data_IF_403497745271
#
_entry.id   IF_403497745271
#
_cell.length_a   1.000
_cell.length_b   1.000
_cell.length_c   1.000
_cell.angle_alpha   90.00
_cell.angle_beta   90.00
_cell.angle_gamma   90.00
#
_symmetry.space_group_name_H-M   'P 1'
#
loop_
_entity.id
_entity.type
_entity.pdbx_description
1 polymer ?
#
# COMPACT_ATOMS: atom_id res chain seq x y z
N UNK A 1 8.98 -11.24 -4.14
CA UNK A 1 9.50 -9.86 -4.61
C UNK A 1 8.71 -9.14 -5.32
N UNK A 2 7.84 -9.40 -6.66
CA UNK A 2 6.92 -9.13 -7.02
C UNK A 2 5.91 -8.22 -6.53
N UNK A 3 5.49 -8.89 -5.97
CA UNK A 3 3.74 -8.66 -5.01
C UNK A 3 4.27 -7.39 -3.55
N UNK A 4 5.31 -7.60 -2.97
CA UNK A 4 5.41 -6.54 -2.33
C UNK A 4 6.59 -5.12 -3.30
N UNK A 5 6.49 -4.96 -4.06
CA UNK A 5 6.93 -4.14 -5.03
C UNK A 5 5.54 -3.23 -5.36
N UNK A 6 4.61 -4.50 -5.89
CA UNK A 6 3.32 -3.51 -5.87
C UNK A 6 2.76 -3.25 -4.67
N UNK A 7 2.73 -3.36 -3.36
CA UNK A 7 1.98 -3.37 -2.14
C UNK A 7 2.99 -1.75 -1.92
N UNK A 8 4.00 -1.52 -1.97
CA UNK A 8 4.75 -0.54 -1.60
C UNK A 8 4.58 0.87 -2.70
N UNK A 9 4.43 0.41 -3.49
CA UNK A 9 3.91 1.85 -4.89
C UNK A 9 2.52 1.90 -4.54
N UNK A 10 1.85 0.88 -4.44
CA UNK A 10 -0.13 1.39 -4.39
C UNK A 10 -0.26 2.02 -2.86
N UNK A 11 0.53 1.25 -1.82
CA UNK A 11 0.63 2.21 -0.49
C UNK A 11 1.10 4.33 -0.40
N UNK A 12 1.92 3.64 -1.22
CA UNK A 12 2.91 5.65 -1.74
C UNK A 12 1.92 6.53 -2.54
N UNK A 13 1.33 5.55 -3.75
CA UNK A 13 0.48 6.40 -4.56
C UNK A 13 -1.16 7.42 -4.10
N UNK A 14 -1.41 6.26 -2.77
CA UNK A 14 -2.43 6.67 -1.97
C UNK A 14 -2.37 7.83 -0.69
N UNK A 15 -3.34 8.69 -0.86
CA UNK A 15 -2.87 9.65 0.12
C UNK A 15 -3.23 9.13 1.48
N UNK A 16 -2.66 10.03 2.23
CA UNK A 16 -3.10 9.89 3.92
C UNK A 16 -2.76 8.84 4.41
N UNK A 17 -2.92 8.59 5.89
CA UNK A 17 -2.51 7.01 6.58
C UNK A 17 -3.60 6.60 6.43
N UNK A 18 -4.71 6.18 6.03
CA UNK A 18 -6.43 5.79 6.19
C UNK A 18 -6.85 5.74 4.73
N UNK A 19 -6.70 4.56 4.24
CA UNK A 19 -7.02 4.03 3.02
C UNK A 19 -8.02 2.56 3.24
N UNK A 20 -9.38 3.06 2.38
CA UNK A 20 -10.21 2.04 2.20
C UNK A 20 -9.68 0.49 1.71
N UNK A 21 -10.07 -0.61 1.82
CA UNK A 21 -9.75 -1.87 1.15
C UNK A 21 -9.90 -1.81 -0.30
N UNK A 22 -11.06 -0.71 -0.99
CA UNK A 22 -11.12 -0.51 -2.21
C UNK A 22 -10.31 -0.12 -2.92
N UNK A 23 -9.94 1.35 -2.46
CA UNK A 23 -8.78 1.97 -2.38
C UNK A 23 -7.48 1.37 -2.66
N UNK A 24 -7.13 0.23 -1.97
CA UNK A 24 -6.10 -0.18 -2.18
C UNK A 24 -6.17 -1.10 -2.99
N UNK A 25 -7.57 -2.05 -3.29
CA UNK A 25 -7.23 -2.79 -4.68
C UNK A 25 -7.64 -2.28 -5.67
N UNK A 26 -7.66 -1.34 -6.00
CA UNK A 26 -7.96 -0.10 -7.19
C UNK A 26 -6.92 -0.25 -7.39
N UNK A 27 -6.00 0.61 -6.78
CA UNK A 27 -4.53 0.96 -6.99
C UNK A 27 -3.76 -0.54 -7.22
N UNK A 28 -3.83 -1.62 -6.40
CA UNK A 28 -2.75 -2.71 -7.00
C UNK A 28 -3.63 -3.24 -8.53
N UNK A 29 -4.58 -3.21 -8.94
CA UNK A 29 -4.99 -3.76 -9.68
C UNK A 29 -4.68 -2.98 -11.14
N UNK A 30 -4.53 -1.40 -10.57
CA UNK A 30 -3.94 0.03 -11.60
C UNK A 30 -2.32 -0.15 -12.44
N UNK A 31 -2.17 -0.91 -11.36
CA UNK A 31 -0.57 -1.43 -11.36
C UNK A 31 -0.10 -2.45 -11.96
N UNK A 32 -1.36 -3.12 -12.37
CA UNK A 32 -0.88 -4.29 -12.80
C UNK A 32 -1.19 -5.58 -12.64
N UNK A 33 -1.94 -6.14 -11.17
CA UNK A 33 -1.98 -7.26 -10.32
C UNK A 33 -3.14 -7.67 -11.05
N UNK A 34 -3.67 -8.68 -11.09
CA UNK A 34 -4.71 -9.52 -11.12
C UNK A 34 -5.44 -9.43 -10.35
N UNK A 35 -7.09 -9.48 -10.09
CA UNK A 35 -7.79 -9.31 -9.16
C UNK A 35 -7.14 -10.56 -7.85
N UNK A 36 -7.16 -11.83 -7.95
CA UNK A 36 -6.84 -12.67 -7.13
C UNK A 36 -5.64 -12.52 -6.72
N UNK A 37 -4.58 -11.49 -7.28
CA UNK A 37 -2.99 -11.27 -7.00
C UNK A 37 -2.87 -9.98 -6.26
N UNK A 38 -4.08 -9.46 -6.33
CA UNK A 38 -4.61 -8.33 -5.37
C UNK A 38 -5.12 -8.39 -3.74
N UNK A 39 -5.79 -9.29 -3.77
CA UNK A 39 -6.21 -9.41 -2.96
C UNK A 39 -5.38 -10.38 -1.65
N UNK A 40 -4.09 -11.02 -2.15
CA UNK A 40 -3.27 -11.75 -1.66
C UNK A 40 -2.00 -10.91 -1.07
N UNK A 41 -2.58 -9.71 -1.75
CA UNK A 41 -1.40 -8.34 -1.70
C UNK A 41 -2.21 -7.97 -0.19
N UNK A 42 -3.17 -7.62 -0.59
CA UNK A 42 -3.72 -6.62 0.81
C UNK A 42 -3.14 -7.88 2.03
N UNK A 43 -3.80 -8.93 2.01
CA UNK A 43 -3.12 -10.07 2.96
C UNK A 43 -1.97 -10.10 3.82
N UNK A 44 -1.32 -9.90 2.76
CA UNK A 44 0.44 -9.84 3.10
C UNK A 44 0.72 -8.58 3.83
N UNK A 45 0.42 -7.62 2.94
CA UNK A 45 0.34 -6.06 3.53
C UNK A 45 -0.07 -5.66 5.29
N UNK A 46 -0.92 -7.18 5.68
CA UNK A 46 -1.58 -6.88 6.96
C UNK A 46 -0.80 -7.67 7.59
N UNK A 47 0.08 -9.29 7.30
CA UNK A 47 0.69 -9.93 7.59
C UNK A 47 1.96 -9.24 8.10
N UNK A 48 2.29 -8.87 7.02
CA UNK A 48 3.59 -7.92 7.48
C UNK A 48 3.68 -6.78 8.21
N UNK A 49 2.38 -5.99 8.39
CA UNK A 49 2.78 -4.88 9.32
C UNK A 49 2.73 -3.73 8.69
N UNK A 50 2.06 -3.80 6.94
CA UNK A 50 2.71 -2.68 6.53
C UNK A 50 1.24 -1.81 6.58
N UNK A 51 0.13 -2.17 6.79
CA UNK A 51 -1.39 -1.92 7.08
C UNK A 51 -1.70 -2.57 8.00
N UNK A 52 -2.88 -1.82 8.93
CA UNK A 52 -3.60 -2.32 10.01
C UNK A 52 -5.02 -2.13 9.71
N UNK A 53 -5.85 -3.37 10.13
CA UNK A 53 -7.64 -3.43 9.82
C UNK A 53 -7.96 -2.22 11.41
N UNK A 54 -8.46 -1.42 10.75
CA UNK A 54 -9.54 -0.64 11.76
C UNK A 54 -10.64 -0.20 10.85
N UNK A 55 -11.89 -0.42 11.85
CA UNK A 55 -13.15 -0.46 11.14
C UNK A 55 -13.37 -0.95 9.70
N UNK A 56 -13.88 0.07 9.29
CA UNK A 56 -14.43 -0.14 7.41
C UNK A 56 -13.07 0.02 6.20
N UNK A 57 -12.14 0.30 6.98
CA UNK A 57 -10.49 -0.41 6.07
C UNK A 57 -9.45 0.01 6.73
N UNK A 58 -8.27 0.46 6.51
CA UNK A 58 -6.77 0.03 6.06
C UNK A 58 -6.10 1.88 6.95
N UNK A 59 -4.99 1.56 7.73
CA UNK A 59 -4.40 2.27 8.31
C UNK A 59 -3.10 1.90 8.21
N UNK A 60 -2.34 2.76 7.46
CA UNK A 60 -0.76 2.17 6.78
C UNK A 60 -0.18 2.72 8.26
N UNK A 61 0.82 1.54 8.67
CA UNK A 61 1.76 1.50 9.58
C UNK A 61 3.26 2.35 8.89
N UNK A 62 4.39 2.42 9.73
CA UNK A 62 5.51 3.48 9.73
C UNK A 62 6.01 2.66 8.59
N UNK A 63 6.14 1.21 8.41
CA UNK A 63 6.60 0.83 6.99
C UNK A 63 6.50 0.91 6.21
N UNK A 64 5.11 1.52 5.73
CA UNK A 64 4.00 1.85 4.69
C UNK A 64 4.78 3.47 4.53
N UNK A 65 4.85 3.44 5.51
CA UNK A 65 5.51 5.15 5.07
C UNK A 65 7.07 5.25 4.60
N UNK A 66 8.20 4.56 5.20
CA UNK A 66 8.98 4.74 4.81
C UNK A 66 9.88 4.65 2.81
N UNK A 67 8.30 3.82 2.49
CA UNK A 67 8.64 3.31 1.20
C UNK A 67 8.47 4.54 0.21
N UNK A 68 7.91 5.73 0.68
CA UNK A 68 7.59 6.82 0.16
C UNK A 68 9.58 7.10 -0.35
N UNK A 69 9.36 6.86 -1.70
CA UNK A 69 11.13 6.93 -2.15
C UNK A 69 11.28 8.76 -2.18
N UNK A 70 12.13 9.44 -1.57
CA UNK A 70 12.15 10.84 -1.22
C UNK A 70 12.73 11.20 -2.25
N UNK A 71 11.91 11.57 -3.16
CA UNK A 71 11.52 12.61 -4.38
C UNK A 71 11.08 13.90 -3.47
N UNK A 72 11.57 15.22 -3.25
CA UNK A 72 11.67 16.24 -3.07
C UNK A 72 11.44 16.67 -1.51
N UNK A 73 12.71 16.11 -0.62
CA UNK A 73 12.58 17.05 0.66
C UNK A 73 14.21 17.24 0.27
N UNK A 74 15.20 18.53 -0.19
CA UNK A 74 16.53 18.70 0.03
C UNK A 74 16.59 19.09 -1.37
N UNK A 75 16.34 20.29 -2.25
CA UNK A 75 17.48 20.80 -2.31
C UNK A 75 17.64 21.82 -1.32
N UNK A 76 18.37 21.67 -0.53
CA UNK A 76 19.19 23.38 -0.24
C UNK A 76 19.84 24.43 -0.73
#
# INVERSE_FOLDING_TARGET
MELEMHIKGALAQLPGDFVSDGQFRTELERRGLAPGDAEQAIEKALLEGWVSRTGDGLTKLGRARSGAVPGNLAQS
#
